data_IF_813524382723
#
_entry.id   IF_813524382723
#
_cell.length_a   1.000
_cell.length_b   1.000
_cell.length_c   1.000
_cell.angle_alpha   90.00
_cell.angle_beta   90.00
_cell.angle_gamma   90.00
#
_symmetry.space_group_name_H-M   'P 1'
#
loop_
_entity.id
_entity.type
_entity.pdbx_description
1 polymer ?
#
# COMPACT_ATOMS: atom_id res chain seq x y z
N UNK A 1 -9.23 -21.88 -6.42
CA UNK A 1 -9.26 -20.77 -4.87
C UNK A 1 -10.05 -19.68 -5.66
N UNK A 2 -11.05 -19.29 -5.07
CA UNK A 2 -11.68 -18.10 -5.64
C UNK A 2 -10.93 -16.45 -5.57
N UNK A 3 -10.86 -16.10 -7.16
CA UNK A 3 -10.41 -14.77 -7.25
C UNK A 3 -11.72 -13.68 -5.94
N UNK A 4 -11.86 -14.11 -5.19
CA UNK A 4 -12.87 -13.16 -4.24
C UNK A 4 -11.93 -11.45 -4.09
N UNK A 5 -10.52 -11.56 -4.42
CA UNK A 5 -10.05 -10.22 -4.10
C UNK A 5 -10.88 -9.13 -5.62
N UNK A 6 -10.91 -9.52 -6.71
CA UNK A 6 -11.47 -8.86 -7.79
C UNK A 6 -12.78 -7.82 -7.80
N UNK A 7 -13.68 -8.29 -6.89
CA UNK A 7 -14.85 -7.56 -6.45
C UNK A 7 -15.41 -6.81 -5.87
N UNK A 8 -14.40 -6.85 -5.04
CA UNK A 8 -14.44 -5.44 -3.68
C UNK A 8 -15.26 -4.87 -3.85
N UNK A 9 -16.80 -4.36 -3.17
CA UNK A 9 -17.49 -3.21 -3.15
C UNK A 9 -16.59 -2.02 -2.27
N UNK A 10 -16.20 -1.01 -2.57
CA UNK A 10 -15.83 -0.03 -1.75
C UNK A 10 -16.14 1.14 -1.31
N UNK A 11 -15.72 1.84 -0.11
CA UNK A 11 -16.09 3.33 0.14
C UNK A 11 -14.47 3.85 0.32
N UNK A 12 -14.08 4.78 -0.15
CA UNK A 12 -12.64 5.51 0.18
C UNK A 12 -13.69 6.98 0.99
N UNK A 13 -12.32 6.93 1.79
CA UNK A 13 -12.87 8.15 2.78
C UNK A 13 -11.29 8.48 3.16
N UNK A 14 -11.41 10.27 2.00
CA UNK A 14 -9.58 10.88 2.43
C UNK A 14 -9.56 11.82 3.50
N UNK A 15 -8.63 11.81 3.90
CA UNK A 15 -8.17 12.96 5.04
C UNK A 15 -7.21 13.90 4.27
N UNK A 16 -8.06 14.83 3.47
CA UNK A 16 -6.91 15.73 2.79
C UNK A 16 -5.86 16.29 3.27
N UNK A 17 -5.92 16.89 4.47
CA UNK A 17 -5.03 17.87 4.66
C UNK A 17 -3.69 16.68 5.27
N UNK A 18 -3.92 15.91 5.84
CA UNK A 18 -3.04 14.93 6.91
C UNK A 18 -2.18 14.02 5.43
N UNK A 19 -2.49 13.93 4.27
CA UNK A 19 -1.76 13.00 3.10
C UNK A 19 -1.37 14.26 2.44
N UNK A 20 -1.91 14.96 1.83
CA UNK A 20 -1.57 16.64 1.73
C UNK A 20 -0.35 16.65 2.27
N UNK A 21 0.06 16.91 3.52
CA UNK A 21 1.30 17.12 4.04
C UNK A 21 2.07 16.77 3.94
N UNK A 22 1.68 15.14 4.67
CA UNK A 22 2.59 14.04 4.23
C UNK A 22 3.52 13.58 3.16
N UNK A 23 2.59 13.86 1.75
CA UNK A 23 3.12 14.27 0.59
C UNK A 23 4.67 15.11 0.17
N UNK A 24 3.66 16.53 1.42
CA UNK A 24 4.74 17.77 1.26
C UNK A 24 6.16 17.46 1.90
N UNK A 25 6.00 16.49 2.74
CA UNK A 25 7.37 16.74 4.04
C UNK A 25 8.03 15.62 3.06
N UNK A 26 7.46 14.21 2.11
CA UNK A 26 8.45 13.37 1.40
C UNK A 26 8.66 14.09 0.01
N UNK A 27 8.58 15.38 -0.43
CA UNK A 27 8.96 15.95 -1.24
C UNK A 27 8.46 15.61 -2.50
N UNK A 28 7.46 15.08 -2.56
CA UNK A 28 6.24 14.92 -3.78
C UNK A 28 6.16 16.45 -3.71
N UNK A 29 5.23 16.97 -5.65
CA UNK A 29 5.10 18.40 -5.73
C UNK A 29 3.73 18.27 -5.51
N UNK A 30 3.13 17.52 -5.36
CA UNK A 30 1.52 17.05 -5.32
C UNK A 30 0.98 16.22 -5.17
N UNK A 31 0.36 15.76 -4.18
CA UNK A 31 -0.72 14.17 -3.79
C UNK A 31 -1.34 14.25 -4.83
N UNK A 32 -1.64 12.88 -5.81
CA UNK A 32 -1.79 12.55 -6.74
C UNK A 32 -3.22 12.05 -6.31
N UNK A 33 -4.27 11.98 -6.26
CA UNK A 33 -5.27 10.86 -6.29
C UNK A 33 -6.02 9.57 -6.90
N UNK A 34 -5.84 10.26 -8.65
CA UNK A 34 -5.77 9.41 -9.30
C UNK A 34 -5.23 7.94 -9.46
N UNK A 35 -3.81 8.46 -8.86
CA UNK A 35 -2.66 7.10 -8.64
C UNK A 35 -3.32 5.83 -7.73
N UNK A 36 -3.53 6.85 -6.53
CA UNK A 36 -4.64 5.78 -5.75
C UNK A 36 -5.63 5.22 -6.19
N UNK A 37 -6.60 5.73 -6.56
CA UNK A 37 -7.96 5.24 -7.77
C UNK A 37 -7.18 4.11 -8.50
N UNK A 38 -6.50 4.41 -9.37
CA UNK A 38 -6.00 2.96 -10.17
C UNK A 38 -5.50 2.35 -9.98
N UNK A 39 -4.79 1.93 -8.57
CA UNK A 39 -4.50 1.22 -7.70
C UNK A 39 -5.91 0.48 -7.07
N UNK A 40 -6.70 1.19 -7.00
CA UNK A 40 -7.66 0.70 -6.23
C UNK A 40 -8.81 -0.21 -7.33
N UNK A 41 -8.97 0.12 -8.36
CA UNK A 41 -9.64 0.28 -9.33
C UNK A 41 -9.40 -1.29 -9.65
N UNK A 42 -8.10 -2.17 -9.40
CA UNK A 42 -7.29 -3.32 -9.81
C UNK A 42 -7.96 -4.40 -8.44
N UNK A 43 -8.95 -3.48 -7.49
CA UNK A 43 -9.34 -4.43 -6.57
C UNK A 43 -10.88 -4.76 -6.15
N UNK A 44 -11.17 -4.14 -6.88
CA UNK A 44 -12.54 -3.78 -6.83
C UNK A 44 -13.72 -2.64 -7.91
N UNK A 45 -14.61 -2.19 -7.19
CA UNK A 45 -15.40 -1.35 -7.64
C UNK A 45 -15.32 -0.04 -6.16
N UNK A 46 -15.33 1.01 -6.74
CA UNK A 46 -15.31 2.21 -6.14
C UNK A 46 -16.75 3.11 -6.31
N UNK A 47 -17.48 2.54 -4.78
CA UNK A 47 -19.50 3.24 -5.31
C UNK A 47 -19.48 4.17 -4.31
N UNK A 48 -18.72 4.76 -3.19
CA UNK A 48 -18.45 5.94 -2.20
C UNK A 48 -17.38 6.71 -2.17
N UNK A 49 -16.95 7.95 -2.79
CA UNK A 49 -15.84 8.70 -2.68
C UNK A 49 -15.79 9.90 -2.01
N UNK A 50 -15.43 10.54 -0.32
CA UNK A 50 -15.43 11.20 0.42
C UNK A 50 -14.22 12.04 0.77
N UNK A 51 -14.56 13.17 0.57
CA UNK A 51 -12.79 13.88 1.03
C UNK A 51 -13.23 15.24 1.83
N UNK A 52 -12.22 14.71 3.03
CA UNK A 52 -12.67 15.74 4.13
C UNK A 52 -11.12 16.88 4.08
N UNK A 53 -11.47 18.29 4.40
CA UNK A 53 -10.98 19.22 4.76
C UNK A 53 -11.42 20.58 4.49
N UNK A 54 -10.73 21.76 4.98
CA UNK A 54 -11.12 23.14 4.98
C UNK A 54 -10.29 23.14 3.60
N UNK A 55 -11.16 23.60 2.54
CA UNK A 55 -11.37 23.60 1.04
C UNK A 55 -10.63 24.66 0.74
N UNK A 56 -10.41 26.17 1.90
CA UNK A 56 -10.53 27.00 1.66
C UNK A 56 -8.94 27.27 1.64
N UNK A 57 -8.36 26.41 2.87
CA UNK A 57 -6.68 25.93 2.15
C UNK A 57 -6.45 25.09 1.45
N UNK A 58 -7.02 23.82 1.37
CA UNK A 58 -6.91 22.80 -0.03
C UNK A 58 -7.68 23.46 -1.15
N UNK A 59 -7.09 24.66 -1.73
CA UNK A 59 -8.10 25.07 -3.23
C UNK A 59 -7.64 24.28 -4.27
N UNK A 60 -6.39 23.72 -4.25
CA UNK A 60 -5.45 23.52 -5.36
C UNK A 60 -6.24 22.48 -5.28
N UNK A 61 -6.38 21.28 -4.14
CA UNK A 61 -6.97 19.85 -4.56
C UNK A 61 -9.09 19.63 -5.21
N UNK A 62 -9.05 20.87 -5.29
CA UNK A 62 -10.96 21.03 -5.20
C UNK A 62 -10.69 20.31 -6.91
N UNK A 63 -10.08 20.69 -7.60
CA UNK A 63 -10.74 20.05 -8.71
C UNK A 63 -10.17 19.01 -9.35
N UNK A 64 -9.31 18.62 -8.83
CA UNK A 64 -8.90 16.77 -9.26
C UNK A 64 -9.91 16.14 -8.47
N UNK A 65 -10.17 16.53 -7.06
CA UNK A 65 -11.30 15.62 -6.68
C UNK A 65 -12.27 15.90 -7.04
N UNK A 66 -13.08 16.38 -7.78
CA UNK A 66 -14.34 17.02 -8.48
C UNK A 66 -14.07 15.77 -9.84
N UNK A 67 -12.99 15.86 -10.44
CA UNK A 67 -12.45 15.48 -11.45
C UNK A 67 -13.06 13.65 -11.53
N UNK A 68 -12.36 13.21 -10.21
CA UNK A 68 -12.44 12.10 -9.91
C UNK A 68 -13.72 12.15 -8.98
N UNK A 69 -14.89 12.73 -9.07
CA UNK A 69 -15.80 12.50 -8.70
C UNK A 69 -16.13 12.32 -6.79
N UNK A 70 -15.66 12.82 -6.14
CA UNK A 70 -15.53 12.90 -4.65
C UNK A 70 -16.48 13.84 -4.34
N UNK A 71 -17.19 13.23 -3.02
CA UNK A 71 -17.73 14.34 -2.36
C UNK A 71 -17.14 15.23 -1.45
N UNK A 72 -16.73 16.33 -1.33
CA UNK A 72 -16.16 17.34 -0.44
C UNK A 72 -17.07 17.66 0.52
N UNK A 73 -16.29 17.15 1.51
CA UNK A 73 -16.62 17.10 2.93
C UNK A 73 -16.39 18.99 3.43
N UNK A 74 -16.94 20.39 3.40
CA UNK A 74 -15.99 21.22 3.86
C UNK A 74 -16.30 21.13 5.39
N UNK A 75 -15.33 21.25 6.36
CA UNK A 75 -14.94 21.76 8.31
C UNK A 75 -14.35 22.86 7.79
N UNK A 76 -14.71 24.02 8.55
CA UNK A 76 -14.29 25.16 8.01
C UNK A 76 -13.04 25.02 9.90
N UNK A 77 -11.96 25.70 9.53
CA UNK A 77 -11.06 25.84 11.03
C UNK A 77 -11.57 27.06 11.73
N UNK A 78 -12.36 26.34 12.62
CA UNK A 78 -12.69 27.07 13.76
C UNK A 78 -11.29 27.68 14.81
N UNK A 79 -10.77 28.45 15.08
CA UNK A 79 -9.69 28.91 15.89
C UNK A 79 -9.66 28.48 17.41
N UNK A 80 -10.74 27.49 18.00
CA UNK A 80 -10.91 27.46 19.30
C UNK A 80 -11.58 25.83 19.48
N UNK A 81 -11.87 24.92 18.81
CA UNK A 81 -12.22 24.01 18.87
C UNK A 81 -12.00 22.76 17.97
N UNK A 82 -11.14 23.26 16.56
CA UNK A 82 -11.49 22.37 15.13
C UNK A 82 -10.40 21.56 14.86
N UNK A 83 -9.16 21.22 15.50
CA UNK A 83 -7.82 20.04 15.28
C UNK A 83 -8.27 18.66 14.66
N UNK A 84 -9.71 18.68 15.22
CA UNK A 84 -10.12 17.21 15.03
C UNK A 84 -11.28 16.84 14.30
N UNK A 85 -11.74 18.12 13.74
CA UNK A 85 -13.64 17.54 13.28
C UNK A 85 -13.58 17.37 12.30
N UNK A 86 -12.78 17.08 11.30
CA UNK A 86 -12.59 16.66 10.13
C UNK A 86 -12.48 15.30 10.41
N UNK A 87 -11.52 14.44 11.27
CA UNK A 87 -11.53 13.37 11.84
C UNK A 87 -13.03 12.57 11.89
N UNK A 88 -13.41 13.46 13.66
CA UNK A 88 -14.55 13.09 14.03
C UNK A 88 -15.67 12.91 12.65
N UNK A 89 -16.06 13.91 11.68
CA UNK A 89 -17.01 13.88 11.00
C UNK A 89 -16.39 12.36 9.87
N UNK A 90 -15.39 12.48 9.84
CA UNK A 90 -15.24 11.04 8.88
C UNK A 90 -15.15 10.11 9.49
N UNK A 91 -15.01 9.48 10.83
CA UNK A 91 -15.41 8.61 11.37
C UNK A 91 -16.93 8.32 11.71
N UNK A 92 -17.42 9.73 11.70
CA UNK A 92 -19.20 8.96 11.84
C UNK A 92 -19.69 8.99 10.77
N UNK A 93 -19.22 9.42 9.40
CA UNK A 93 -20.01 8.79 8.14
C UNK A 93 -19.37 7.95 7.65
N UNK A 94 -18.05 7.06 7.66
CA UNK A 94 -18.03 5.48 7.96
C UNK A 94 -18.59 5.05 8.71
N UNK A 95 -18.40 5.14 10.03
CA UNK A 95 -19.74 3.90 10.35
C UNK A 95 -20.91 4.47 10.19
N UNK A 96 -21.25 5.17 9.80
CA UNK A 96 -22.97 5.22 9.47
C UNK A 96 -23.45 4.58 8.08
N UNK A 97 -22.32 4.70 7.10
CA UNK A 97 -22.27 3.90 5.94
C UNK A 97 -22.16 2.18 6.05
N UNK A 98 -21.02 2.11 7.40
CA UNK A 98 -20.73 0.32 7.62
C UNK A 98 -22.40 -0.33 8.22
N UNK A 99 -22.88 0.66 8.82
CA UNK A 99 -24.02 0.11 9.29
C UNK A 99 -25.39 -0.12 7.99
N UNK A 100 -25.22 1.23 7.54
CA UNK A 100 -26.47 1.54 6.51
C UNK A 100 -26.24 0.93 5.22
N UNK A 101 -24.72 0.45 4.65
CA UNK A 101 -24.90 0.13 3.77
C UNK A 101 -24.05 -1.56 3.40
N UNK A 102 -25.13 -2.79 3.66
CA UNK A 102 -24.44 -3.90 3.77
C UNK A 102 -23.49 -4.53 2.84
N UNK A 103 -23.88 -3.72 0.96
CA UNK A 103 -22.81 -4.36 -0.08
C UNK A 103 -21.33 -3.29 -0.03
N UNK A 104 -21.27 -2.96 0.63
CA UNK A 104 -19.81 -2.05 1.26
C UNK A 104 -18.87 -3.05 2.09
N UNK A 105 -18.63 -3.98 1.31
CA UNK A 105 -17.34 -5.12 1.89
C UNK A 105 -15.86 -3.98 2.25
N UNK A 106 -15.91 -3.51 1.68
CA UNK A 106 -14.53 -2.68 1.90
C UNK A 106 -13.92 -1.22 1.93
N UNK A 107 -13.58 -0.85 2.92
CA UNK A 107 -12.96 0.70 3.17
C UNK A 107 -11.75 0.90 3.54
N UNK A 108 -11.92 2.39 2.38
CA UNK A 108 -10.59 2.98 2.11
C UNK A 108 -10.37 3.93 2.91
N UNK A 109 -8.89 3.88 3.80
CA UNK A 109 -8.57 5.26 4.95
C UNK A 109 -7.68 5.79 4.20
N UNK A 110 -7.75 6.97 3.90
CA UNK A 110 -6.52 7.83 3.19
C UNK A 110 -5.75 8.68 4.35
N UNK A 111 -5.25 8.31 5.17
CA UNK A 111 -4.99 8.82 6.01
C UNK A 111 -3.64 8.33 6.77
N UNK A 112 -2.55 9.10 7.24
CA UNK A 112 -1.65 8.59 7.95
C UNK A 112 -1.71 8.68 9.71
N UNK A 113 -2.57 9.02 9.88
CA UNK A 113 -2.68 9.23 11.35
C UNK A 113 -3.33 7.86 12.32
N UNK A 114 -2.96 7.98 13.21
CA UNK A 114 -3.16 6.93 14.31
C UNK A 114 -4.23 7.19 15.15
N UNK A 115 -5.19 8.15 14.83
CA UNK A 115 -6.33 8.49 15.33
C UNK A 115 -7.61 7.60 14.71
N UNK A 116 -7.03 7.92 13.68
CA UNK A 116 -8.01 6.73 12.98
C UNK A 116 -8.23 4.75 13.05
N UNK A 117 -7.16 4.51 14.16
CA UNK A 117 -7.02 3.10 14.69
C UNK A 117 -7.84 2.48 15.09
N UNK A 118 -9.06 3.08 16.23
CA UNK A 118 -10.66 2.86 16.54
C UNK A 118 -11.42 2.50 15.64
N UNK A 119 -11.53 3.66 14.42
CA UNK A 119 -12.38 3.49 13.32
C UNK A 119 -11.78 1.80 12.72
N UNK A 120 -10.90 1.77 12.14
CA UNK A 120 -10.23 0.44 11.41
C UNK A 120 -10.71 -0.64 12.37
N UNK A 121 -10.47 -0.70 13.64
CA UNK A 121 -10.47 -1.68 14.44
C UNK A 121 -12.08 -2.04 14.60
N UNK A 122 -13.27 -1.05 14.75
CA UNK A 122 -14.46 -0.85 14.78
C UNK A 122 -15.17 -1.47 13.49
N UNK A 123 -14.76 -0.99 11.80
CA UNK A 123 -14.92 -1.51 10.92
C UNK A 123 -14.62 -3.17 10.86
N UNK A 124 -13.57 -3.50 11.02
CA UNK A 124 -13.04 -5.16 11.39
C UNK A 124 -13.67 -5.78 11.94
N UNK A 125 -14.50 -5.23 13.39
CA UNK A 125 -15.59 -5.93 14.18
C UNK A 125 -16.65 -5.90 13.22
N UNK A 126 -17.13 -5.29 12.86
CA UNK A 126 -18.37 -5.51 11.60
C UNK A 126 -18.09 -6.23 10.31
N UNK A 127 -16.80 -7.21 10.12
CA UNK A 127 -16.27 -8.01 9.17
C UNK A 127 -16.17 -7.09 7.67
N UNK A 128 -15.96 -5.85 8.07
CA UNK A 128 -15.11 -5.05 6.43
C UNK A 128 -13.73 -5.11 6.27
N UNK A 129 -13.33 -5.60 4.85
CA UNK A 129 -12.06 -5.32 5.00
C UNK A 129 -11.72 -3.82 5.32
N UNK A 130 -10.46 -3.47 5.70
CA UNK A 130 -9.74 -2.16 5.62
C UNK A 130 -8.32 -2.11 4.99
N UNK A 131 -8.36 -1.02 4.37
CA UNK A 131 -7.53 -0.43 3.74
C UNK A 131 -6.72 0.42 3.78
N UNK A 132 -5.61 0.75 4.36
CA UNK A 132 -5.16 2.36 4.64
C UNK A 132 -4.23 2.62 3.23
N UNK A 133 -4.25 3.98 3.00
CA UNK A 133 -3.46 4.61 2.41
C UNK A 133 -2.81 5.79 2.67
N UNK A 134 -1.21 5.67 2.51
CA UNK A 134 -0.51 6.85 2.92
C UNK A 134 0.65 7.33 3.14
N UNK A 135 1.35 7.77 3.16
CA UNK A 135 2.91 8.32 2.85
C UNK A 135 3.72 7.65 4.42
N UNK A 136 5.00 6.97 3.24
CA UNK A 136 5.65 5.98 4.23
C UNK A 136 6.63 6.78 5.59
N UNK A 137 7.20 7.68 5.54
CA UNK A 137 7.12 8.61 6.45
C UNK A 137 6.32 9.62 7.35
N UNK A 138 5.20 9.62 7.34
CA UNK A 138 4.26 9.89 7.89
C UNK A 138 2.86 9.49 8.36
N UNK A 139 2.76 7.75 8.14
CA UNK A 139 2.25 7.08 8.75
C UNK A 139 2.69 6.51 9.88
N UNK A 140 1.69 6.17 10.60
CA UNK A 140 2.09 5.93 11.95
C UNK A 140 2.01 4.20 12.32
N UNK A 141 2.80 3.58 12.41
CA UNK A 141 2.47 2.11 12.61
C UNK A 141 1.58 1.40 13.68
N UNK A 142 1.22 1.91 14.43
CA UNK A 142 -0.22 1.31 14.42
C UNK A 142 -1.60 1.69 13.95
N UNK A 143 -1.79 2.70 12.91
CA UNK A 143 -2.81 2.61 12.05
C UNK A 143 -2.28 1.42 11.14
N UNK A 144 -0.99 1.76 10.38
CA UNK A 144 -0.42 0.62 9.38
C UNK A 144 -0.79 -0.87 9.69
N UNK A 145 -0.82 -1.13 11.07
CA UNK A 145 -0.59 -2.75 11.51
C UNK A 145 -2.25 -3.19 12.10
N UNK A 146 -2.83 -1.77 12.25
CA UNK A 146 -4.52 -2.41 12.15
C UNK A 146 -5.09 -2.31 10.95
N UNK A 147 -4.58 -2.41 9.59
CA UNK A 147 -5.42 -2.16 8.33
C UNK A 147 -5.17 -3.92 7.90
N UNK A 148 -6.34 -4.56 6.96
CA UNK A 148 -5.86 -5.72 6.61
C UNK A 148 -5.06 -5.43 5.37
N UNK A 149 -4.94 -4.47 4.74
CA UNK A 149 -3.64 -4.38 3.85
C UNK A 149 -3.26 -2.50 4.04
N UNK A 150 -2.73 -2.23 3.88
CA UNK A 150 -1.69 -0.81 3.82
C UNK A 150 -0.88 -0.26 2.14
N UNK A 151 -1.65 0.59 1.47
CA UNK A 151 -0.69 1.10 0.46
C UNK A 151 0.18 2.57 0.45
N UNK A 152 1.50 1.83 0.18
CA UNK A 152 1.88 3.44 0.27
C UNK A 152 1.61 4.10 -0.73
N UNK A 153 2.07 5.47 -1.15
CA UNK A 153 1.82 6.55 -2.08
C UNK A 153 3.14 6.27 -2.84
N UNK A 154 3.97 6.65 -1.82
CA UNK A 154 5.53 6.37 -2.03
C UNK A 154 5.39 5.27 -3.19
N UNK A 155 5.13 3.93 -3.16
CA UNK A 155 5.29 3.03 -3.80
C UNK A 155 4.26 3.28 -5.54
N UNK A 156 3.05 3.87 -5.57
CA UNK A 156 1.90 4.20 -6.32
C UNK A 156 3.03 5.48 -7.31
N UNK A 157 3.63 6.40 -6.95
CA UNK A 157 4.62 6.98 -7.62
C UNK A 157 5.68 6.40 -8.17
N UNK A 158 6.34 5.73 -7.33
CA UNK A 158 7.31 4.78 -8.23
C UNK A 158 7.16 3.88 -9.24
N UNK A 159 5.93 3.20 -9.04
CA UNK A 159 5.54 2.86 -10.06
C UNK A 159 5.01 2.85 -11.56
N UNK A 160 4.91 4.47 -11.60
CA UNK A 160 4.37 5.28 -13.12
C UNK A 160 5.53 5.68 -13.15
N UNK A 161 6.85 6.13 -12.54
CA UNK A 161 7.95 6.30 -13.12
C UNK A 161 8.86 5.59 -13.48
N UNK A 162 8.78 4.53 -12.90
CA UNK A 162 9.54 3.53 -13.95
C UNK A 162 8.62 2.57 -15.32
N UNK A 163 7.33 2.75 -15.06
CA UNK A 163 6.73 2.46 -16.88
C UNK A 163 6.57 3.67 -17.54
N UNK A 164 6.94 4.71 -17.48
CA UNK A 164 7.20 6.27 -17.94
C UNK A 164 8.37 5.95 -18.89
N UNK A 165 9.20 5.42 -18.17
CA UNK A 165 10.88 5.25 -18.70
C UNK A 165 10.95 4.24 -19.44
N UNK A 166 10.30 2.82 -19.29
CA UNK A 166 10.08 2.09 -20.25
C UNK A 166 9.36 2.45 -21.86
N UNK A 167 8.83 2.97 -21.96
CA UNK A 167 7.87 3.80 -22.66
C UNK A 167 8.38 4.74 -23.90
N UNK A 168 9.47 5.26 -23.62
CA UNK A 168 10.24 5.61 -24.39
C UNK A 168 11.22 4.88 -25.64
N UNK A 169 10.95 5.02 -26.67
CA UNK A 169 11.79 4.45 -27.62
C UNK A 169 12.73 5.21 -27.67
N UNK A 170 14.22 3.72 -27.72
CA UNK A 170 15.54 4.49 -28.11
C UNK A 170 15.75 4.95 -29.75
N UNK A 171 15.81 6.25 -30.08
CA UNK A 171 15.74 6.18 -31.05
C UNK A 171 17.49 6.03 -31.02
N UNK A 172 18.34 5.62 -32.37
CA UNK A 172 19.69 5.03 -31.72
C UNK A 172 20.23 6.02 -32.95
N UNK A 173 20.93 7.05 -32.19
CA UNK A 173 21.92 7.65 -32.70
C UNK A 173 23.46 6.81 -32.59
N UNK A 174 23.86 6.69 -33.48
CA UNK A 174 25.60 6.06 -33.85
C UNK A 174 26.34 7.01 -33.40
N UNK A 175 27.64 6.56 -32.75
CA UNK A 175 28.93 6.93 -32.53
C UNK A 175 29.75 7.72 -31.88
N UNK A 176 30.43 7.56 -30.41
CA UNK A 176 31.79 8.01 -30.61
C UNK A 176 32.29 7.91 -29.18
N UNK A 177 33.17 7.20 -28.83
CA UNK A 177 34.54 7.51 -28.13
C UNK A 177 35.11 8.49 -26.90
N UNK A 178 35.20 7.39 -25.94
CA UNK A 178 35.87 7.68 -24.84
C UNK A 178 36.22 8.98 -24.05
N UNK A 179 36.25 8.75 -22.93
CA UNK A 179 37.36 9.36 -22.07
C UNK A 179 36.59 9.19 -20.30
N UNK A 180 37.56 8.50 -19.07
CA UNK A 180 37.73 8.42 -18.68
C UNK A 180 37.45 9.18 -17.04
N UNK A 181 36.69 9.02 -16.00
CA UNK A 181 36.97 9.06 -14.58
C UNK A 181 37.02 10.16 -13.75
N UNK A 182 36.49 10.85 -12.58
CA UNK A 182 35.48 10.05 -11.53
C UNK A 182 35.11 11.31 -10.95
N UNK A 183 34.02 11.40 -10.13
CA UNK A 183 33.80 12.25 -9.00
C UNK A 183 32.74 11.74 -8.45
N UNK A 184 32.69 11.01 -6.81
CA UNK A 184 31.45 11.42 -6.33
C UNK A 184 31.15 12.23 -5.69
N UNK A 185 29.58 12.39 -6.04
CA UNK A 185 28.79 13.48 -5.47
C UNK A 185 27.58 12.02 -4.71
N UNK A 186 27.37 11.70 -3.78
CA UNK A 186 26.63 10.68 -3.45
C UNK A 186 25.69 11.44 -2.32
N UNK A 187 24.48 11.93 -3.73
CA UNK A 187 23.30 12.13 -2.80
C UNK A 187 22.42 11.40 -1.92
N UNK A 188 22.26 10.93 -0.77
CA UNK A 188 21.78 10.34 -0.22
C UNK A 188 20.26 10.28 -0.32
N UNK A 189 19.86 8.83 -1.16
CA UNK A 189 18.57 8.56 -1.52
C UNK A 189 17.91 7.95 0.05
N UNK A 190 17.11 8.38 0.91
CA UNK A 190 16.73 7.86 2.10
C UNK A 190 16.97 5.89 1.85
N UNK A 191 17.49 5.29 2.54
CA UNK A 191 18.03 3.80 2.14
C UNK A 191 16.12 2.89 2.57
N UNK A 192 15.81 2.81 1.13
CA UNK A 192 15.10 1.78 1.22
C UNK A 192 15.10 0.91 2.18
N UNK A 193 14.40 -0.08 2.78
CA UNK A 193 13.99 -1.42 3.66
C UNK A 193 15.40 -2.61 3.13
N UNK A 194 16.32 -2.80 3.78
CA UNK A 194 17.14 -3.87 3.60
C UNK A 194 16.75 -5.08 2.64
N UNK A 195 17.35 -5.85 1.48
CA UNK A 195 16.44 -6.93 0.67
C UNK A 195 16.71 -7.90 2.16
N UNK A 196 17.91 -8.33 2.57
CA UNK A 196 17.89 -8.74 4.18
C UNK A 196 16.12 -9.07 5.11
N UNK A 197 15.96 -7.83 5.70
CA UNK A 197 15.19 -7.74 6.21
C UNK A 197 13.75 -8.48 5.49
N UNK A 198 13.58 -8.40 4.13
CA UNK A 198 12.44 -9.25 3.83
C UNK A 198 12.77 -10.83 3.56
N UNK A 199 13.59 -11.39 3.39
CA UNK A 199 13.78 -12.53 3.72
C UNK A 199 13.96 -12.87 5.26
N UNK A 200 14.26 -12.34 6.16
CA UNK A 200 14.08 -12.39 7.46
C UNK A 200 12.85 -12.49 7.71
N UNK A 201 12.05 -11.50 7.25
CA UNK A 201 10.37 -11.83 7.49
C UNK A 201 9.94 -13.29 6.51
N UNK A 202 10.06 -13.59 5.44
CA UNK A 202 9.83 -14.76 4.65
C UNK A 202 10.04 -15.78 5.48
N UNK A 203 11.45 -15.84 6.30
CA UNK A 203 11.84 -16.93 6.90
C UNK A 203 10.99 -17.69 8.41
N UNK A 204 11.06 -16.08 8.76
CA UNK A 204 10.03 -16.08 10.12
C UNK A 204 8.72 -16.82 10.02
N UNK A 205 8.21 -16.32 8.78
CA UNK A 205 6.71 -16.46 8.86
C UNK A 205 6.73 -18.32 8.35
N UNK A 206 7.70 -18.77 7.57
CA UNK A 206 7.48 -20.46 7.10
C UNK A 206 7.90 -21.29 8.41
N UNK A 207 8.93 -20.25 9.19
CA UNK A 207 9.22 -21.45 10.30
C UNK A 207 7.88 -21.62 11.22
N UNK A 208 6.77 -20.48 11.38
CA UNK A 208 5.82 -20.40 12.20
C UNK A 208 4.80 -21.28 11.24
N UNK A 209 4.67 -21.14 10.11
CA UNK A 209 3.52 -21.88 9.08
C UNK A 209 4.44 -23.22 9.59
N UNK A 210 5.31 -23.86 9.38
CA UNK A 210 5.72 -25.00 9.46
C UNK A 210 5.45 -25.75 11.47
N UNK A 211 5.73 -24.78 12.23
CA UNK A 211 5.00 -25.20 13.64
C UNK A 211 4.14 -25.67 14.26
N UNK A 212 2.89 -25.29 13.07
CA UNK A 212 1.78 -25.28 13.50
C UNK A 212 1.13 -25.78 12.14
N UNK A 213 1.83 -26.96 11.82
CA UNK A 213 1.08 -28.38 10.71
C UNK A 213 1.88 -29.42 11.30
N UNK A 214 1.46 -30.40 11.17
CA UNK A 214 1.47 -32.11 11.22
C UNK A 214 2.77 -32.00 10.16
N UNK A 215 3.96 -32.22 10.47
CA UNK A 215 5.10 -32.54 9.26
C UNK A 215 5.32 -32.86 8.07
N UNK A 216 4.04 -33.21 7.37
CA UNK A 216 4.06 -33.47 5.84
C UNK A 216 3.26 -32.85 4.93
N UNK A 217 2.45 -31.80 5.56
CA UNK A 217 1.70 -30.38 5.08
C UNK A 217 2.47 -29.70 4.03
N UNK A 218 2.62 -29.27 2.61
CA UNK A 218 3.71 -28.60 1.99
C UNK A 218 3.21 -27.29 1.99
N UNK A 219 3.77 -26.02 2.43
CA UNK A 219 3.96 -24.96 2.44
C UNK A 219 4.06 -23.93 0.84
N UNK A 220 3.03 -23.53 0.52
CA UNK A 220 3.09 -22.88 -0.50
C UNK A 220 3.55 -21.13 -0.77
N UNK A 221 4.28 -20.84 -1.47
CA UNK A 221 4.73 -19.19 -1.37
C UNK A 221 3.65 -18.33 -1.00
N UNK A 222 2.08 -18.55 -1.96
CA UNK A 222 1.56 -17.96 -1.70
C UNK A 222 0.93 -17.91 -0.26
N UNK A 223 0.78 -18.84 0.34
CA UNK A 223 0.40 -18.48 2.01
C UNK A 223 1.43 -17.99 2.76
N UNK A 224 2.91 -18.01 2.84
CA UNK A 224 3.69 -17.33 3.08
C UNK A 224 3.24 -16.21 2.66
N UNK A 225 3.10 -15.55 1.68
CA UNK A 225 2.78 -14.24 1.39
C UNK A 225 1.60 -13.36 2.08
N UNK A 226 0.42 -14.28 2.12
CA UNK A 226 -0.65 -13.90 2.83
C UNK A 226 -0.26 -13.90 4.26
N UNK A 227 0.30 -15.00 5.01
CA UNK A 227 0.68 -14.71 6.64
C UNK A 227 1.68 -13.55 6.49
N UNK A 228 2.33 -12.79 5.65
CA UNK A 228 3.20 -12.29 5.88
C UNK A 228 1.99 -10.90 6.00
N UNK A 229 1.61 -10.75 4.68
CA UNK A 229 0.53 -9.76 4.71
C UNK A 229 -0.57 -9.28 5.65
N UNK A 230 -0.88 -10.39 6.51
CA UNK A 230 -1.48 -10.42 7.68
C UNK A 230 -0.86 -9.56 9.39
N UNK A 231 0.40 -10.04 9.23
CA UNK A 231 1.01 -9.41 9.86
C UNK A 231 1.96 -8.31 9.89
N UNK A 232 2.00 -7.91 8.57
CA UNK A 232 2.58 -6.71 8.24
C UNK A 232 2.09 -6.23 7.01
N UNK A 233 0.62 -5.87 6.83
CA UNK A 233 -0.30 -5.01 6.35
C UNK A 233 0.52 -4.14 5.15
N UNK A 234 1.20 -3.14 5.60
CA UNK A 234 2.57 -2.52 4.64
C UNK A 234 3.80 -3.46 3.91
N UNK A 235 3.89 -4.85 3.99
CA UNK A 235 4.30 -5.35 3.16
C UNK A 235 4.42 -5.21 1.33
N UNK A 236 5.27 -5.13 0.89
CA UNK A 236 5.48 -4.96 -0.70
C UNK A 236 6.98 -5.52 -1.04
N UNK A 237 6.82 -6.26 -1.57
CA UNK A 237 8.35 -6.88 -2.53
C UNK A 237 8.72 -6.01 -3.02
N UNK A 238 8.45 -4.92 -4.16
CA UNK A 238 8.64 -4.00 -4.75
C UNK A 238 9.27 -2.59 -3.92
N UNK A 239 9.02 -2.82 -2.88
CA UNK A 239 10.02 -1.88 -1.94
C UNK A 239 11.69 -2.48 -1.22
N UNK A 240 11.12 -3.51 -1.74
CA UNK A 240 12.88 -4.65 -1.61
C UNK A 240 13.48 -4.83 -2.91
N UNK A 241 12.90 -4.16 -3.74
CA UNK A 241 13.58 -4.88 -5.73
C UNK A 241 12.72 -5.61 -6.20
N UNK A 242 12.23 -6.35 -6.05
CA UNK A 242 11.79 -7.56 -6.68
C UNK A 242 10.36 -6.87 -7.35
N UNK A 243 9.97 -7.80 -8.65
CA UNK A 243 9.21 -7.95 -9.37
C UNK A 243 7.64 -8.12 -8.62
N UNK A 244 8.20 -9.26 -8.36
CA UNK A 244 6.70 -10.43 -7.97
C UNK A 244 7.72 -10.94 -6.33
N UNK A 245 6.90 -11.46 -5.43
CA UNK A 245 6.91 -12.56 -4.92
C UNK A 245 7.34 -14.07 -4.95
N UNK A 246 7.27 -14.32 -5.93
CA UNK A 246 7.87 -15.68 -6.63
C UNK A 246 9.62 -15.02 -6.66
N UNK A 247 9.89 -14.06 -7.48
CA UNK A 247 10.85 -13.27 -8.27
C UNK A 247 12.08 -13.09 -6.36
N UNK A 248 11.24 -12.81 -5.08
CA UNK A 248 12.01 -12.80 -3.81
C UNK A 248 12.29 -14.41 -3.45
N UNK A 249 11.02 -15.23 -3.35
CA UNK A 249 11.85 -16.87 -3.14
C UNK A 249 12.55 -17.09 -4.10
N UNK A 250 12.49 -16.79 -5.38
CA UNK A 250 13.72 -17.47 -6.67
C UNK A 250 15.06 -16.49 -5.98
N UNK A 251 15.36 -15.78 -5.32
CA UNK A 251 16.36 -14.97 -5.06
C UNK A 251 16.72 -15.59 -3.60
N UNK A 252 15.78 -16.21 -3.04
CA UNK A 252 16.16 -16.82 -1.62
C UNK A 252 16.45 -17.99 -1.70
N UNK A 253 16.25 -18.92 -2.83
CA UNK A 253 16.76 -19.92 -3.18
C UNK A 253 18.21 -19.87 -4.00
N UNK A 254 18.01 -18.68 -4.67
CA UNK A 254 19.85 -18.59 -5.05
C UNK A 254 20.76 -18.30 -4.46
N UNK A 255 20.61 -17.73 -2.82
CA UNK A 255 21.64 -17.83 -1.64
C UNK A 255 21.09 -18.97 -1.09
N UNK A 256 20.59 -20.00 -1.19
CA UNK A 256 20.52 -21.15 -0.25
C UNK A 256 19.90 -21.23 1.00
N UNK A 257 18.84 -20.27 1.26
CA UNK A 257 17.88 -20.07 2.29
C UNK A 257 16.83 -20.54 2.34
N UNK A 258 16.13 -20.98 0.90
CA UNK A 258 15.48 -22.63 1.00
C UNK A 258 15.33 -22.91 0.01
N UNK A 259 14.53 -24.16 -0.87
CA UNK A 259 14.52 -24.77 -1.65
C UNK A 259 12.96 -25.02 -1.83
N UNK A 260 13.15 -24.46 -3.04
CA UNK A 260 11.34 -24.24 -3.80
C UNK A 260 11.46 -25.92 -5.02
N UNK A 261 9.78 -26.27 -4.77
CA UNK A 261 9.62 -26.90 -6.19
C UNK A 261 8.67 -26.55 -6.65
N UNK A 262 8.75 -26.38 -8.10
CA UNK A 262 7.95 -26.17 -8.66
C UNK A 262 5.90 -26.40 -8.79
N UNK A 263 5.03 -25.83 -8.21
CA UNK A 263 3.44 -26.63 -8.48
C UNK A 263 2.70 -26.70 -9.87
N UNK A 264 2.61 -27.76 -10.26
CA UNK A 264 2.20 -28.08 -11.43
C UNK A 264 0.74 -27.52 -11.64
N UNK A 265 0.26 -27.72 -10.31
CA UNK A 265 -1.07 -27.41 -10.19
C UNK A 265 -1.88 -25.66 -10.35
N UNK A 266 -0.91 -25.28 -9.34
CA UNK A 266 -1.24 -23.41 -8.90
C UNK A 266 -0.12 -22.76 -9.74
N UNK A 267 0.97 -23.25 -10.41
CA UNK A 267 1.94 -22.33 -11.04
C UNK A 267 2.84 -21.42 -10.17
N UNK A 268 2.62 -22.04 -8.52
CA UNK A 268 3.87 -21.46 -7.49
C UNK A 268 4.67 -22.72 -7.17
N UNK A 269 5.44 -21.84 -6.11
CA UNK A 269 6.48 -22.59 -5.50
C UNK A 269 5.32 -23.48 -3.87
N UNK A 270 5.93 -24.68 -3.82
CA UNK A 270 6.15 -25.23 -2.85
C UNK A 270 7.36 -24.62 -1.63
N UNK A 271 7.44 -24.45 -1.01
CA UNK A 271 8.51 -24.23 0.12
C UNK A 271 9.46 -24.78 1.09
N UNK A 272 10.50 -25.24 1.16
CA UNK A 272 11.29 -25.75 1.90
C UNK A 272 12.27 -25.30 2.96
N UNK A 273 12.21 -25.49 4.09
CA UNK A 273 13.31 -24.99 4.74
C UNK A 273 14.71 -25.54 4.12
N UNK A 274 15.99 -25.29 4.41
CA UNK A 274 17.26 -26.00 3.98
C UNK A 274 17.24 -26.93 5.26
N UNK A 275 17.96 -27.75 5.48
CA UNK A 275 18.13 -28.61 6.57
C UNK A 275 19.63 -27.85 6.83
#
# INVERSE_FOLDING_TARGET
MTNQDSNATMAVFLDLENIALGAMDAHYPQFDIQKVLERLLLKGHIVVKKAYCDFERGKAFKRDLHEAAFELIEIPHLRQSGKNSADIRMVVDALDLCYTKSHVDTFVIVSGDSDFSPLVSKLRENAKKVIGVGVKNSSADLFINNCDEFLYYDDLVRAVQSRSRQRTPAQPTAAAAAKTVPAETATKTPAGPAVADAFDLVAKTMEALAEGRDGDDPVYGSMIKQAIKRRHPGFNERAYGFRSFNDLLLEMQNRSLLKLEPDKKSGGYTVHAME
#
